data_IF_105732206168
#
_entry.id   IF_105732206168
#
_cell.length_a   1.000
_cell.length_b   1.000
_cell.length_c   1.000
_cell.angle_alpha   90.00
_cell.angle_beta   90.00
_cell.angle_gamma   90.00
#
_symmetry.space_group_name_H-M   'P 1'
#
loop_
_entity.id
_entity.type
_entity.pdbx_description
1 polymer ?
#
# COMPACT_ATOMS: atom_id res chain seq x y z
N UNK A 1 -5.03 -13.56 -3.75
CA UNK A 1 -2.94 -12.39 -3.52
C UNK A 1 -2.59 -13.53 -3.22
N UNK A 2 -0.93 -13.90 -3.78
CA UNK A 2 0.12 -14.36 -3.34
C UNK A 2 1.18 -13.15 -2.63
N UNK A 3 2.00 -13.80 -1.80
CA UNK A 3 2.79 -12.97 -1.40
C UNK A 3 4.53 -13.42 -1.57
N UNK A 4 5.01 -12.99 -2.93
CA UNK A 4 6.01 -13.18 -3.23
C UNK A 4 7.19 -12.89 -2.57
N UNK A 5 6.93 -11.85 -1.83
CA UNK A 5 8.70 -11.18 -0.32
C UNK A 5 7.58 -10.71 0.27
N UNK A 6 8.22 -10.83 2.04
CA UNK A 6 7.89 -10.17 3.27
C UNK A 6 9.79 -9.84 3.21
N UNK A 7 9.39 -8.43 3.80
CA UNK A 7 10.87 -7.69 4.26
C UNK A 7 10.54 -6.84 5.29
N UNK A 8 10.76 -7.01 6.28
CA UNK A 8 10.68 -5.95 7.70
C UNK A 8 11.64 -5.30 8.10
N UNK A 9 11.29 -3.61 8.01
CA UNK A 9 12.27 -2.92 8.19
C UNK A 9 12.06 -1.96 9.67
N UNK A 10 13.44 -2.90 11.00
CA UNK A 10 13.30 -2.50 11.79
C UNK A 10 13.78 -1.21 12.26
N UNK A 11 14.59 -0.42 10.82
CA UNK A 11 15.04 0.87 11.17
C UNK A 11 13.72 2.26 10.81
N UNK A 12 12.66 1.32 9.96
CA UNK A 12 11.67 2.33 10.03
C UNK A 12 10.34 1.86 10.07
N UNK A 13 10.55 0.93 11.01
CA UNK A 13 9.22 0.05 11.58
C UNK A 13 7.81 0.50 10.43
N UNK A 14 8.43 -0.39 9.35
CA UNK A 14 7.52 -0.41 8.43
C UNK A 14 8.21 -2.27 8.16
N UNK A 15 6.83 -2.71 6.96
CA UNK A 15 6.54 -4.25 6.50
C UNK A 15 6.46 -3.91 4.77
N UNK A 16 7.72 -4.34 4.12
CA UNK A 16 7.51 -4.20 2.59
C UNK A 16 6.67 -5.55 2.25
N UNK A 17 5.70 -5.58 1.53
CA UNK A 17 4.88 -6.97 1.46
C UNK A 17 4.84 -6.80 -0.48
N UNK A 18 5.75 -7.87 -1.34
CA UNK A 18 5.77 -7.44 -2.39
C UNK A 18 4.62 -8.72 -2.76
N UNK A 19 3.42 -8.51 -3.73
CA UNK A 19 2.24 -9.63 -3.66
C UNK A 19 2.16 -9.59 -5.18
N UNK A 20 1.30 -10.17 -5.80
CA UNK A 20 0.86 -10.60 -6.98
C UNK A 20 -0.62 -11.06 -6.79
N UNK A 21 -1.47 -10.50 -7.66
CA UNK A 21 -3.20 -10.34 -7.59
C UNK A 21 -3.33 -11.09 -9.37
N UNK A 22 -3.79 -12.38 -9.34
CA UNK A 22 -3.80 -13.26 -10.87
C UNK A 22 -5.83 -12.68 -10.22
N UNK A 23 -6.53 -11.73 -11.42
CA UNK A 23 -7.55 -11.47 -11.63
C UNK A 23 -8.22 -11.96 -12.72
N UNK A 24 -8.15 -13.47 -12.91
CA UNK A 24 -8.55 -14.33 -14.50
C UNK A 24 -9.27 -13.88 -15.09
N UNK A 25 -10.71 -13.68 -14.04
CA UNK A 25 -12.20 -12.71 -14.68
C UNK A 25 -12.62 -11.81 -14.23
N UNK A 26 -11.85 -11.06 -13.20
CA UNK A 26 -11.98 -9.77 -12.44
C UNK A 26 -11.34 -8.81 -13.09
N UNK A 27 -11.92 -7.54 -12.68
CA UNK A 27 -11.02 -6.37 -13.57
C UNK A 27 -10.26 -6.18 -12.23
N UNK A 28 -8.98 -5.46 -13.51
CA UNK A 28 -7.84 -4.80 -12.51
C UNK A 28 -8.36 -4.24 -10.62
N UNK A 29 -7.84 -4.69 -10.10
CA UNK A 29 -8.14 -4.27 -8.48
C UNK A 29 -7.88 -3.19 -8.08
N UNK A 30 -8.81 -2.51 -7.74
CA UNK A 30 -8.74 -1.05 -7.39
C UNK A 30 -7.98 -0.65 -5.79
N UNK A 31 -7.21 0.27 -5.97
CA UNK A 31 -6.68 0.53 -4.63
C UNK A 31 -6.81 0.27 -3.21
N UNK A 32 -8.66 0.67 -3.39
CA UNK A 32 -9.04 0.17 -1.82
C UNK A 32 -9.53 -1.56 -1.62
N UNK A 33 -9.59 -1.87 -2.46
CA UNK A 33 -9.85 -3.38 -2.64
C UNK A 33 -8.42 -4.06 -2.61
N UNK A 34 -7.29 -3.71 -3.10
CA UNK A 34 -5.59 -4.08 -2.30
C UNK A 34 -5.22 -3.73 -0.89
N UNK A 35 -5.74 -2.89 -0.58
CA UNK A 35 -5.78 -2.21 1.28
C UNK A 35 -6.06 -3.28 1.97
N UNK A 36 -7.77 -3.30 1.35
CA UNK A 36 -8.65 -4.44 2.23
C UNK A 36 -7.85 -5.68 2.23
N UNK A 37 -7.32 -6.20 0.96
CA UNK A 37 -7.00 -7.78 1.15
C UNK A 37 -5.22 -7.30 1.82
N UNK A 38 -4.44 -6.45 1.85
CA UNK A 38 -2.99 -6.00 2.24
C UNK A 38 -3.58 -6.26 4.25
N UNK A 39 -4.94 -5.94 4.75
CA UNK A 39 -5.08 -5.69 6.12
C UNK A 39 -5.52 -7.12 6.53
N UNK A 40 -6.36 -7.35 5.74
CA UNK A 40 -6.72 -8.96 6.04
C UNK A 40 -5.35 -10.37 6.40
N UNK A 41 -4.35 -9.72 5.56
CA UNK A 41 -3.16 -10.50 5.70
C UNK A 41 -2.34 -9.75 7.16
N UNK A 42 -2.66 -8.37 7.16
CA UNK A 42 -1.89 -8.05 8.63
C UNK A 42 -3.19 -7.61 9.34
N UNK A 43 -3.89 -8.33 10.36
CA UNK A 43 -5.04 -8.31 11.05
C UNK A 43 -4.72 -6.90 12.03
N UNK A 44 -3.51 -6.03 12.49
CA UNK A 44 -3.05 -5.37 13.38
C UNK A 44 -2.90 -3.71 12.44
N UNK A 45 -2.73 -3.98 11.32
CA UNK A 45 -2.65 -2.98 10.20
C UNK A 45 -3.66 -1.75 10.26
N UNK A 46 -4.00 -0.52 10.36
CA UNK A 46 -4.73 0.20 10.19
C UNK A 46 -4.53 0.76 8.49
N UNK A 47 -5.97 0.84 7.34
CA UNK A 47 -5.83 1.28 6.26
C UNK A 47 -5.30 2.73 6.21
N UNK A 48 -5.17 3.39 6.91
CA UNK A 48 -4.54 4.62 6.63
C UNK A 48 -2.95 4.42 6.92
N UNK A 49 -2.81 3.56 7.54
CA UNK A 49 -0.92 3.19 7.72
C UNK A 49 -0.60 1.83 6.76
N UNK A 50 -1.20 1.62 5.68
CA UNK A 50 -1.32 0.90 4.58
C UNK A 50 -1.03 1.65 3.02
N UNK A 51 0.51 1.70 2.51
CA UNK A 51 0.35 2.57 1.12
C UNK A 51 0.83 1.26 0.34
N UNK A 52 0.39 1.39 -0.66
CA UNK A 52 0.40 0.43 -1.95
C UNK A 52 1.44 1.19 -3.34
N UNK A 53 2.61 0.78 -3.37
CA UNK A 53 3.84 1.30 -4.18
C UNK A 53 3.54 0.35 -5.67
N UNK A 54 4.24 1.04 -6.65
CA UNK A 54 4.81 -0.17 -7.39
C UNK A 54 3.76 -1.24 -8.33
N UNK A 55 2.60 -0.66 -8.30
CA UNK A 55 1.21 -1.49 -8.68
C UNK A 55 1.61 -1.68 -10.41
N UNK A 56 2.20 -2.72 -10.84
CA UNK A 56 2.22 -2.94 -12.18
C UNK A 56 1.51 -4.15 -12.60
N UNK A 57 0.47 -3.75 -13.62
CA UNK A 57 -0.24 -4.25 -14.01
C UNK A 57 -0.05 -5.21 -15.81
N UNK A 58 0.20 -6.23 -15.77
CA UNK A 58 0.94 -6.80 -17.01
C UNK A 58 0.08 -7.38 -17.95
N UNK A 59 -0.17 -5.83 -19.00
CA UNK A 59 -0.61 -5.88 -20.36
C UNK A 59 -0.65 -7.52 -20.96
N UNK A 60 -1.97 -7.83 -21.03
CA UNK A 60 -2.72 -9.29 -21.36
C UNK A 60 -2.28 -10.25 -20.83
N UNK A 61 -2.21 -9.97 -19.41
CA UNK A 61 -2.03 -11.05 -18.92
C UNK A 61 -3.26 -10.29 -17.46
N UNK A 62 -4.33 -11.01 -16.57
CA UNK A 62 -5.09 -10.66 -15.70
C UNK A 62 -3.92 -10.83 -14.41
N UNK A 63 -3.06 -10.32 -14.56
CA UNK A 63 -1.73 -10.41 -13.42
C UNK A 63 -1.42 -8.95 -12.73
N UNK A 64 -1.74 -8.68 -11.69
CA UNK A 64 -1.47 -7.24 -11.00
C UNK A 64 0.01 -7.51 -10.07
N UNK A 65 1.08 -7.10 -10.24
CA UNK A 65 2.11 -7.62 -9.03
C UNK A 65 1.85 -5.87 -8.50
N UNK A 66 2.15 -5.70 -7.01
CA UNK A 66 2.36 -4.71 -6.17
C UNK A 66 3.12 -4.68 -4.92
N UNK A 67 3.66 -3.43 -3.99
CA UNK A 67 4.24 -3.38 -3.22
C UNK A 67 3.53 -2.78 -2.08
N UNK A 68 3.00 -3.35 -1.01
CA UNK A 68 2.31 -3.23 0.26
C UNK A 68 3.63 -2.96 1.10
N UNK A 69 3.83 -1.35 1.79
CA UNK A 69 3.95 -1.16 2.76
C UNK A 69 3.26 -0.65 3.75
N UNK A 70 3.27 -1.29 4.78
CA UNK A 70 2.59 -1.04 6.24
C UNK A 70 3.14 -0.42 6.93
N UNK A 71 3.27 0.57 7.61
CA UNK A 71 4.16 1.14 8.52
C UNK A 71 3.23 0.57 9.93
N UNK A 72 4.03 0.66 11.15
CA UNK A 72 3.79 0.63 12.60
C UNK A 72 3.22 1.58 13.02
N UNK A 73 3.39 3.05 12.90
CA UNK A 73 3.50 4.07 13.51
C UNK A 73 2.83 5.55 12.41
N UNK A 74 2.27 6.77 13.09
CA UNK A 74 1.80 7.90 12.15
C UNK A 74 3.30 8.41 12.01
N UNK A 75 4.39 8.55 12.76
CA UNK A 75 5.40 8.73 12.48
C UNK A 75 6.30 8.19 11.73
N UNK A 76 6.26 6.96 11.74
CA UNK A 76 6.86 5.80 10.32
C UNK A 76 6.23 6.43 9.01
N UNK A 77 4.90 6.98 8.98
CA UNK A 77 4.55 7.42 7.47
C UNK A 77 5.01 9.22 7.67
N UNK A 78 5.30 9.73 8.45
CA UNK A 78 6.28 11.08 8.34
C UNK A 78 7.32 11.44 7.57
N UNK A 79 8.28 10.16 8.26
CA UNK A 79 9.68 10.08 7.17
C UNK A 79 9.36 10.41 5.10
N UNK A 80 8.05 9.75 4.96
CA UNK A 80 7.64 9.33 3.52
C UNK A 80 7.15 11.30 3.05
N UNK A 81 8.26 11.52 2.02
CA UNK A 81 7.46 12.46 1.09
C UNK A 81 6.31 13.17 1.26
N UNK A 82 5.87 14.43 1.15
CA UNK A 82 4.30 14.92 1.51
C UNK A 82 3.45 14.58 0.24
N UNK A 83 4.49 14.21 -0.80
CA UNK A 83 3.65 13.92 -2.28
C UNK A 83 2.81 12.29 -2.14
N UNK A 84 3.31 11.65 -1.27
CA UNK A 84 2.93 10.55 -0.85
C UNK A 84 1.90 9.95 -0.28
N UNK A 85 1.96 11.16 0.73
CA UNK A 85 1.17 11.46 1.97
C UNK A 85 -0.75 11.90 1.13
N UNK A 86 0.11 13.12 0.12
CA UNK A 86 -1.32 12.98 -0.75
C UNK A 86 -2.60 12.27 -1.53
N UNK A 87 -1.38 11.37 -2.64
CA UNK A 87 -1.91 10.44 -2.94
C UNK A 87 -3.00 9.16 -2.36
N UNK A 88 -2.71 8.92 -0.98
CA UNK A 88 -2.94 8.35 -0.23
C UNK A 88 -4.02 8.43 0.81
N UNK A 89 -4.25 10.02 1.33
CA UNK A 89 -4.16 10.63 2.31
C UNK A 89 -5.66 11.25 1.08
N UNK A 90 -6.55 10.93 1.52
CA UNK A 90 -8.39 11.81 1.12
C UNK A 90 -7.64 13.38 1.44
N UNK A 91 -7.87 14.40 0.35
CA UNK A 91 -6.81 15.63 1.02
C UNK A 91 -7.99 15.89 2.30
N UNK A 92 -6.56 16.10 3.21
CA UNK A 92 -6.94 16.91 4.80
C UNK A 92 -6.33 18.80 4.15
N UNK A 93 -6.95 19.89 3.76
CA UNK A 93 -6.64 20.49 2.89
C UNK A 93 -5.19 21.31 3.99
N UNK A 94 -4.49 21.95 3.01
CA UNK A 94 -3.42 22.89 2.90
C UNK A 94 -3.77 23.92 3.52
N UNK A 95 -3.60 24.66 5.14
CA UNK A 95 -4.16 25.59 5.75
C UNK A 95 -2.55 25.93 6.50
N UNK A 96 -1.35 25.74 6.39
CA UNK A 96 -0.79 26.50 6.54
C UNK A 96 -1.09 28.25 6.13
N UNK A 97 -1.17 28.91 6.51
CA UNK A 97 0.15 29.43 7.71
C UNK A 97 -0.03 31.28 7.03
N UNK A 98 -0.52 32.55 7.84
CA UNK A 98 -0.07 33.52 8.42
C UNK A 98 -0.95 34.28 8.41
#
# INVERSE_FOLDING_TARGET
>A
MEIINRKENALLNRVEIEFTLNHDSEPTPSLPEMISLVLKLEPGSKKELVYIKNVNTRFGMPQTSGLALIYASEESTSIEPDYIKTRHKVPEESAGGN
#
